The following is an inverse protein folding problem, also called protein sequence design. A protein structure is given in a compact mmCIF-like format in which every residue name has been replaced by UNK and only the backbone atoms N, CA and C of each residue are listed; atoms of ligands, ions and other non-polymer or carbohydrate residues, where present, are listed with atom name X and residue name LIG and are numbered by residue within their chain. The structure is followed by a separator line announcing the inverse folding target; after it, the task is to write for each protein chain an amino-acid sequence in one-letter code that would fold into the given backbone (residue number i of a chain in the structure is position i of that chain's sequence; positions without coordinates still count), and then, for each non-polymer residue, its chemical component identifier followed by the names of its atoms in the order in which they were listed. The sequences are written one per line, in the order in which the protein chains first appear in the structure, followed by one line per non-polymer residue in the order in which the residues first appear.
data_IF_317603233784
#
_entry.id   IF_317603233784
#
_cell.length_a   1.000
_cell.length_b   1.000
_cell.length_c   1.000
_cell.angle_alpha   90.00
_cell.angle_beta   90.00
_cell.angle_gamma   90.00
#
_symmetry.space_group_name_H-M   'P 1'
#
loop_
_entity.id
_entity.type
_entity.pdbx_description
1 polymer ?
#
# COMPACT_ATOMS: atom_id res chain seq x y z
N UNK A 1 4.56 -15.23 -19.74
CA UNK A 1 4.42 -15.06 -18.37
C UNK A 1 4.37 -13.79 -18.17
N UNK A 2 2.82 -13.24 -18.44
CA UNK A 2 2.73 -11.72 -18.18
C UNK A 2 3.53 -11.12 -17.13
N UNK A 3 4.51 -10.15 -16.85
CA UNK A 3 5.59 -9.32 -16.67
C UNK A 3 4.34 -9.07 -15.40
N UNK A 4 3.79 -9.22 -14.32
CA UNK A 4 3.64 -8.34 -13.04
C UNK A 4 4.60 -7.96 -12.20
N UNK A 5 5.99 -7.46 -12.99
CA UNK A 5 6.84 -6.36 -12.33
C UNK A 5 5.80 -5.04 -12.80
N UNK A 6 5.45 -5.15 -11.85
CA UNK A 6 5.54 -3.87 -11.29
C UNK A 6 6.74 -3.50 -11.22
N UNK A 7 7.84 -2.47 -11.99
CA UNK A 7 8.74 -1.65 -11.32
C UNK A 7 9.00 -1.76 -10.16
N UNK A 8 10.55 -2.15 -9.76
CA UNK A 8 10.80 -2.72 -8.35
C UNK A 8 10.69 -1.24 -7.40
N UNK A 9 10.59 -0.41 -7.90
CA UNK A 9 9.63 1.11 -7.24
C UNK A 9 8.84 0.95 -6.80
N UNK A 10 7.76 0.48 -7.81
CA UNK A 10 6.42 -0.17 -6.94
C UNK A 10 5.95 -1.07 -6.02
N UNK A 11 7.26 -2.38 -6.56
CA UNK A 11 6.71 -3.24 -5.70
C UNK A 11 7.08 -2.79 -3.92
N UNK A 12 8.51 -1.71 -3.64
CA UNK A 12 8.90 -1.11 -2.97
C UNK A 12 7.81 -0.31 -2.06
N UNK A 13 7.41 0.57 -3.06
CA UNK A 13 6.28 1.30 -2.37
C UNK A 13 5.10 0.10 -1.80
N UNK A 14 4.66 -0.72 -2.49
CA UNK A 14 3.84 -1.78 -1.34
C UNK A 14 3.81 -2.51 -0.49
N UNK A 15 5.77 -2.72 -0.27
CA UNK A 15 5.80 -2.94 1.18
C UNK A 15 6.20 -2.23 1.97
N UNK A 16 6.80 -0.93 1.43
CA UNK A 16 6.26 0.12 2.83
C UNK A 16 4.68 0.23 2.76
N UNK A 17 3.50 0.70 2.33
CA UNK A 17 2.42 0.73 2.05
C UNK A 17 1.74 -0.49 3.49
N UNK A 18 2.33 -1.93 2.70
CA UNK A 18 1.61 -3.10 3.96
C UNK A 18 2.62 -2.94 5.05
N UNK A 19 3.84 -2.34 4.98
CA UNK A 19 4.45 -2.71 6.62
C UNK A 19 3.81 -1.48 7.53
N UNK A 20 4.33 -0.17 6.87
CA UNK A 20 3.71 0.84 7.45
C UNK A 20 1.55 1.10 8.01
N UNK A 21 0.65 -0.11 7.36
CA UNK A 21 -0.82 0.20 7.01
C UNK A 21 -0.52 -0.99 8.36
N UNK A 22 0.46 -2.44 8.58
CA UNK A 22 0.21 -3.17 9.44
C UNK A 22 0.89 -2.73 10.86
N UNK A 23 1.83 -2.17 10.52
CA UNK A 23 2.81 -1.28 12.06
C UNK A 23 1.85 -0.59 12.95
N UNK A 24 0.90 0.48 12.36
CA UNK A 24 0.16 1.19 12.71
C UNK A 24 -1.21 0.20 13.15
N UNK A 25 -1.60 -0.32 11.99
CA UNK A 25 -2.87 -1.08 12.70
C UNK A 25 -2.17 -2.01 13.98
N UNK A 26 -1.43 -3.00 14.30
CA UNK A 26 -1.20 -3.64 15.46
C UNK A 26 -1.05 -2.59 16.31
N UNK A 27 -0.63 -1.29 16.14
CA UNK A 27 -0.66 -0.04 17.08
C UNK A 27 -1.92 0.47 17.69
N UNK A 28 -2.72 0.36 17.09
CA UNK A 28 -3.82 0.90 16.92
C UNK A 28 -4.98 0.02 17.87
N UNK A 29 -4.56 -1.48 17.40
CA UNK A 29 -5.24 -2.53 18.10
C UNK A 29 -4.81 -2.95 18.83
N UNK A 30 -4.14 -2.78 19.69
CA UNK A 30 -3.46 -2.56 20.99
C UNK A 30 -4.26 -1.73 21.65
N UNK A 31 -5.03 -0.72 21.36
CA UNK A 31 -5.58 0.51 22.09
C UNK A 31 -7.19 -0.20 22.07
N UNK A 32 -7.34 -0.53 21.09
CA UNK A 32 -8.83 -0.58 21.03
C UNK A 32 -8.70 -2.42 21.11
N UNK A 33 -8.31 -3.26 21.92
CA UNK A 33 -8.27 -4.64 22.66
C UNK A 33 -8.60 -5.49 21.21
N UNK A 34 -8.30 -4.85 20.22
CA UNK A 34 -9.19 -6.30 18.51
C UNK A 34 -7.79 -5.72 17.72
N UNK A 35 -6.63 -6.01 17.93
CA UNK A 35 -5.91 -6.36 17.07
C UNK A 35 -5.84 -6.65 15.58
N UNK A 36 -6.60 -8.16 15.90
CA UNK A 36 -7.01 -8.49 14.03
C UNK A 36 -8.23 -8.10 13.04
N UNK A 37 -8.63 -7.35 13.56
CA UNK A 37 -9.51 -5.99 13.22
C UNK A 37 -9.24 -4.91 12.50
N UNK A 38 -7.86 -4.43 13.51
CA UNK A 38 -7.52 -3.01 12.74
C UNK A 38 -6.26 -3.58 12.04
N UNK A 39 -5.59 -4.53 12.16
CA UNK A 39 -4.31 -5.36 11.57
C UNK A 39 -4.88 -5.39 10.15
N UNK A 40 -5.81 -6.25 9.81
CA UNK A 40 -6.66 -6.76 8.94
C UNK A 40 -7.30 -5.35 8.04
N UNK A 41 -7.90 -4.32 8.43
CA UNK A 41 -7.74 -2.98 7.94
C UNK A 41 -7.26 -1.88 7.70
N UNK A 42 -5.81 -2.23 8.39
CA UNK A 42 -4.57 -1.24 8.19
C UNK A 42 -3.86 -1.54 7.21
N UNK A 43 -4.19 -3.35 7.14
CA UNK A 43 -3.09 -3.76 5.57
C UNK A 43 -4.22 -3.26 4.48
N UNK A 44 -4.85 -3.86 4.47
CA UNK A 44 -5.83 -3.48 3.27
C UNK A 44 -5.51 -2.15 2.58
N UNK A 45 -6.01 -1.33 3.63
CA UNK A 45 -5.87 0.26 3.82
C UNK A 45 -4.16 0.74 2.78
N UNK A 46 -3.38 -0.16 3.46
CA UNK A 46 -2.16 0.40 3.19
C UNK A 46 -2.47 0.22 1.44
N UNK A 47 -2.54 -1.40 1.34
CA UNK A 47 -2.42 -2.14 -0.02
C UNK A 47 -3.07 -0.97 -1.14
N UNK A 48 -4.31 -0.90 -0.68
CA UNK A 48 -4.94 0.11 -1.74
C UNK A 48 -3.93 1.30 -1.84
N UNK A 49 -3.58 2.05 -0.78
CA UNK A 49 -3.26 3.27 -1.16
C UNK A 49 -2.05 3.33 -1.83
N UNK A 50 -0.86 2.28 -1.26
CA UNK A 50 0.23 1.97 -2.30
C UNK A 50 -0.67 1.67 -3.62
N UNK A 51 -1.56 0.91 -3.90
CA UNK A 51 -1.69 0.43 -5.12
C UNK A 51 -2.38 2.01 -5.77
N UNK A 52 -3.12 2.34 -5.02
CA UNK A 52 -3.98 4.01 -5.62
C UNK A 52 -2.51 5.17 -6.03
N UNK A 53 -1.87 5.19 -5.76
CA UNK A 53 -0.66 6.17 -5.40
C UNK A 53 0.22 5.58 -6.74
N UNK A 54 0.20 3.93 -7.26
CA UNK A 54 1.04 3.45 -8.61
C UNK A 54 0.25 4.01 -9.23
N UNK A 55 -1.04 3.47 -9.25
CA UNK A 55 -1.92 4.26 -10.49
C UNK A 55 -2.14 5.80 -10.78
N UNK A 56 -2.04 6.67 -10.12
CA UNK A 56 -2.23 7.62 -10.13
C UNK A 56 -0.74 8.29 -10.21
N UNK A 57 0.73 8.05 -10.28
CA UNK A 57 1.90 8.15 -10.62
C UNK A 57 1.89 8.14 -11.89
N UNK A 58 1.46 6.77 -12.54
CA UNK A 58 1.38 6.32 -14.19
C UNK A 58 0.19 6.86 -14.94
N UNK A 59 -0.98 7.60 -14.35
CA UNK A 59 -1.35 8.46 -15.01
C UNK A 59 -0.90 9.67 -14.90
N UNK A 60 -0.12 10.62 -14.29
CA UNK A 60 1.18 11.70 -14.12
C UNK A 60 1.79 11.76 -14.78
N UNK A 61 2.72 10.32 -14.95
CA UNK A 61 3.97 9.77 -15.83
C UNK A 61 3.30 9.82 -17.09
N UNK A 62 2.48 10.07 -17.83
CA UNK A 62 1.59 10.07 -19.03
C UNK A 62 1.39 11.72 -19.52
N UNK A 63 1.08 12.10 -18.34
CA UNK A 63 1.32 13.53 -18.65
C UNK A 63 2.29 13.97 -19.03
N UNK A 64 3.19 14.10 -18.37
CA UNK A 64 4.86 14.41 -19.16
C UNK A 64 5.41 14.22 -19.74
N UNK A 65 5.14 13.40 -21.01
CA UNK A 65 5.44 13.17 -22.10
C UNK A 65 4.32 14.01 -23.02
N UNK A 66 3.88 14.55 -23.27
CA UNK A 66 3.35 15.51 -24.05
C UNK A 66 3.25 17.01 -24.22
#
# INVERSE_FOLDING_TARGET
MEKLILSDEDYDYLAKGIALGAGIGILLGFFVDNIILTFSAGSVIGIISALGYSFYKDLKRKQRQK
#
